data_IF_355914347300
#
_entry.id   IF_355914347300
#
_cell.length_a   1.000
_cell.length_b   1.000
_cell.length_c   1.000
_cell.angle_alpha   90.00
_cell.angle_beta   90.00
_cell.angle_gamma   90.00
#
_symmetry.space_group_name_H-M   'P 1'
#
loop_
_entity.id
_entity.type
_entity.pdbx_description
1 polymer ?
#
# COMPACT_ATOMS: atom_id res chain seq x y z
N UNK A 1 -13.17 20.16 -15.99
CA UNK A 1 -14.29 21.08 -15.20
C UNK A 1 -15.16 21.50 -16.46
N UNK A 2 -15.39 22.11 -16.84
CA UNK A 2 -16.05 22.86 -17.97
C UNK A 2 -15.96 21.80 -19.23
N UNK A 3 -17.58 21.34 -19.42
CA UNK A 3 -18.05 20.03 -20.29
C UNK A 3 -18.30 18.70 -19.83
N UNK A 4 -18.09 18.71 -18.45
CA UNK A 4 -17.84 17.53 -18.03
C UNK A 4 -19.16 17.67 -17.17
N UNK A 5 -20.04 16.20 -16.32
CA UNK A 5 -20.93 16.27 -15.81
C UNK A 5 -20.18 16.28 -14.43
N UNK A 6 -21.09 17.30 -13.46
CA UNK A 6 -20.42 17.34 -11.84
C UNK A 6 -19.98 15.74 -11.41
N UNK A 7 -19.39 16.12 -10.64
CA UNK A 7 -18.42 14.81 -9.74
C UNK A 7 -19.07 14.57 -9.01
N UNK A 8 -20.53 14.38 -8.72
CA UNK A 8 -22.06 13.90 -7.92
C UNK A 8 -22.41 12.94 -8.92
N UNK A 9 -22.44 13.12 -9.94
CA UNK A 9 -23.01 12.62 -11.67
C UNK A 9 -22.24 10.91 -11.91
N UNK A 10 -21.24 11.94 -11.89
CA UNK A 10 -20.20 10.74 -12.64
C UNK A 10 -19.50 9.21 -11.36
N UNK A 11 -20.01 10.03 -9.78
CA UNK A 11 -19.81 8.88 -8.69
C UNK A 11 -21.52 8.19 -8.85
N UNK A 12 -22.26 8.90 -8.86
CA UNK A 12 -23.72 8.02 -9.09
C UNK A 12 -23.42 7.52 -10.55
N UNK A 13 -23.04 7.63 -11.57
CA UNK A 13 -22.99 6.59 -12.67
C UNK A 13 -22.01 5.61 -12.31
N UNK A 14 -20.96 5.40 -12.25
CA UNK A 14 -20.15 4.53 -11.97
C UNK A 14 -20.42 3.70 -10.57
N UNK A 15 -21.21 4.05 -9.17
CA UNK A 15 -22.24 3.78 -8.70
C UNK A 15 -23.27 2.21 -8.97
N UNK A 16 -23.97 3.28 -10.29
CA UNK A 16 -24.84 2.50 -10.98
C UNK A 16 -23.88 1.18 -11.60
N UNK A 17 -23.00 1.18 -12.21
CA UNK A 17 -22.09 0.32 -12.83
C UNK A 17 -21.73 -0.60 -12.12
N UNK A 18 -21.39 -0.33 -10.78
CA UNK A 18 -20.60 -1.18 -9.79
C UNK A 18 -21.63 -2.29 -9.47
N UNK A 19 -22.31 -2.45 -9.32
CA UNK A 19 -23.82 -2.59 -9.04
C UNK A 19 -23.66 -2.89 -6.94
N UNK A 20 -24.61 -3.74 -6.85
CA UNK A 20 -24.56 -3.39 -5.12
C UNK A 20 -23.22 -4.64 -4.43
N UNK A 21 -22.85 -4.30 -3.18
CA UNK A 21 -21.43 -4.23 -2.70
C UNK A 21 -22.28 -5.81 -2.65
N UNK A 22 -21.04 -6.70 -2.73
CA UNK A 22 -20.91 -8.24 -2.73
C UNK A 22 -20.82 -8.79 -1.12
N UNK A 23 -21.42 -9.31 -0.07
CA UNK A 23 -21.53 -9.48 0.84
C UNK A 23 -20.55 -10.54 1.37
N UNK A 24 -19.34 -10.38 2.11
CA UNK A 24 -18.08 -10.79 2.42
C UNK A 24 -16.92 -10.50 1.27
N UNK A 25 -17.42 -10.19 0.05
CA UNK A 25 -16.37 -9.66 -0.87
C UNK A 25 -15.24 -8.50 -0.15
N UNK A 26 -13.67 -8.63 0.35
CA UNK A 26 -13.00 -7.63 0.93
C UNK A 26 -11.93 -7.22 -0.46
N UNK A 27 -11.14 -6.52 -0.15
CA UNK A 27 -10.12 -6.45 -0.85
C UNK A 27 -9.18 -7.30 -0.98
N UNK A 28 -8.51 -8.38 -1.59
CA UNK A 28 -7.37 -9.00 -1.10
C UNK A 28 -6.63 -8.79 -0.46
N UNK A 29 -6.51 -9.02 0.88
CA UNK A 29 -4.92 -8.34 1.40
C UNK A 29 -3.55 -8.74 1.30
N UNK A 30 -3.79 -10.06 0.73
CA UNK A 30 -2.51 -11.07 0.07
C UNK A 30 -1.23 -10.39 0.07
N UNK A 31 -1.41 -9.35 -1.22
CA UNK A 31 -0.10 -9.04 -2.21
C UNK A 31 -0.02 -7.61 -1.35
N UNK A 32 -1.15 -6.41 -0.29
CA UNK A 32 -0.46 -5.97 0.50
C UNK A 32 0.03 -6.28 1.74
N UNK A 33 -0.20 -7.16 2.34
CA UNK A 33 0.43 -7.90 3.62
C UNK A 33 2.02 -8.67 2.92
N UNK A 34 2.51 -8.86 1.89
CA UNK A 34 3.81 -9.57 1.29
C UNK A 34 4.16 -8.55 1.19
N UNK A 35 4.41 -7.26 0.44
CA UNK A 35 4.63 -6.29 0.24
C UNK A 35 5.52 -5.79 1.51
N UNK A 36 3.92 -5.38 2.74
CA UNK A 36 4.64 -4.73 3.68
C UNK A 36 5.61 -5.30 4.61
N UNK A 37 5.77 -7.00 4.74
CA UNK A 37 6.67 -8.16 5.39
C UNK A 37 8.13 -7.53 4.62
N UNK A 38 8.00 -7.70 3.59
CA UNK A 38 9.10 -7.32 2.31
C UNK A 38 10.08 -6.14 2.75
N UNK A 39 9.31 -5.20 2.81
CA UNK A 39 9.90 -3.79 3.10
C UNK A 39 10.36 -3.54 4.94
N UNK A 40 9.57 -4.21 5.41
CA UNK A 40 9.88 -4.11 7.16
C UNK A 40 11.49 -5.33 7.06
N UNK A 41 11.26 -5.96 6.55
CA UNK A 41 12.62 -6.85 6.51
C UNK A 41 13.50 -6.35 5.59
N UNK A 42 13.53 -5.50 4.81
CA UNK A 42 14.63 -4.76 4.08
C UNK A 42 15.28 -3.72 5.16
N UNK A 43 13.98 -3.11 5.64
CA UNK A 43 14.55 -2.02 6.80
C UNK A 43 14.88 -2.22 7.94
N UNK A 44 14.69 -3.73 8.39
CA UNK A 44 15.60 -4.42 9.49
C UNK A 44 16.79 -4.42 9.11
N UNK A 45 17.18 -5.65 8.40
CA UNK A 45 17.76 -5.98 7.84
C UNK A 45 19.26 -4.62 7.63
N UNK A 46 18.79 -3.51 6.14
CA UNK A 46 19.81 -2.46 6.15
C UNK A 46 20.16 -1.67 7.54
N UNK A 47 19.65 -1.66 8.84
CA UNK A 47 19.81 -1.04 10.19
C UNK A 47 20.43 -2.14 10.48
N UNK A 48 20.49 -3.46 10.79
CA UNK A 48 21.77 -4.12 11.39
C UNK A 48 22.92 -4.18 10.91
N UNK A 49 22.61 -4.03 9.20
CA UNK A 49 24.13 -3.97 8.65
C UNK A 49 24.69 -2.62 8.93
N UNK A 50 23.82 -1.32 8.69
CA UNK A 50 24.65 -0.14 9.20
C UNK A 50 25.15 -0.35 10.21
N UNK A 51 24.51 -0.64 11.61
CA UNK A 51 24.75 -0.74 13.05
C UNK A 51 25.77 -1.86 13.46
N UNK A 52 25.91 -2.55 12.39
CA UNK A 52 27.37 -3.75 12.45
C UNK A 52 28.33 -2.71 11.86
N UNK A 53 28.11 -2.20 10.59
CA UNK A 53 29.05 -1.60 10.34
C UNK A 53 29.63 -0.08 11.08
N UNK A 54 28.89 0.42 11.88
CA UNK A 54 29.21 0.77 12.65
C UNK A 54 30.28 0.97 13.91
N UNK A 55 29.86 -0.37 14.66
CA UNK A 55 30.49 -1.01 15.91
C UNK A 55 31.93 -1.80 15.21
N UNK A 56 32.14 -2.34 14.10
CA UNK A 56 33.03 -2.74 13.13
C UNK A 56 34.41 -1.55 13.05
N UNK A 57 33.38 -0.69 12.43
CA UNK A 57 34.18 0.37 11.88
C UNK A 57 34.78 1.64 13.02
N UNK A 58 34.32 1.52 14.07
CA UNK A 58 34.48 2.63 14.87
C UNK A 58 35.18 1.87 16.31
N UNK A 59 35.86 0.52 15.92
CA UNK A 59 36.28 0.17 16.36
C UNK A 59 37.90 -0.86 16.30
N UNK A 60 38.57 -0.39 15.07
CA UNK A 60 39.77 -0.23 14.79
C UNK A 60 40.92 0.58 15.02
#
# INVERSE_FOLDING_TARGET
MFGRPPIEERIAARQRELGPLKPGKVFPHAPARMLFLVSIGIVVVTHFAALSLYFFDSGG
#
